data_IF_718292058612
#
_entry.id   IF_718292058612
#
_cell.length_a   1.000
_cell.length_b   1.000
_cell.length_c   1.000
_cell.angle_alpha   90.00
_cell.angle_beta   90.00
_cell.angle_gamma   90.00
#
_symmetry.space_group_name_H-M   'P 1'
#
loop_
_entity.id
_entity.type
_entity.pdbx_description
1 polymer ?
#
# COMPACT_ATOMS: atom_id res chain seq x y z
N UNK A 1 19.12 13.84 -8.67
CA UNK A 1 18.80 13.77 -7.72
C UNK A 1 17.68 12.27 -6.71
N UNK A 2 18.28 11.92 -5.87
CA UNK A 2 18.09 10.00 -5.44
C UNK A 2 16.94 10.37 -4.29
N UNK A 3 15.48 9.53 -5.28
CA UNK A 3 14.35 9.82 -4.01
C UNK A 3 14.29 8.17 -3.78
N UNK A 4 13.49 8.26 -2.40
CA UNK A 4 12.70 7.54 -1.65
C UNK A 4 11.10 7.20 -1.54
N UNK A 5 10.37 6.55 -1.92
CA UNK A 5 8.90 6.50 -1.45
C UNK A 5 8.46 5.73 -0.39
N UNK A 6 7.66 6.25 0.45
CA UNK A 6 7.46 5.35 1.42
C UNK A 6 5.60 5.39 1.24
N UNK A 7 5.22 4.61 1.65
CA UNK A 7 3.57 4.09 1.56
C UNK A 7 3.38 3.97 3.08
N UNK A 8 2.48 4.95 3.63
CA UNK A 8 2.11 4.20 4.98
C UNK A 8 0.57 3.67 5.15
N UNK A 9 0.61 2.21 5.38
CA UNK A 9 -0.50 1.74 4.99
C UNK A 9 -0.94 0.87 6.45
N UNK A 10 -0.69 1.14 7.19
CA UNK A 10 -0.74 0.91 8.90
C UNK A 10 -1.73 1.68 9.37
N UNK A 11 -2.88 2.12 8.89
CA UNK A 11 -4.08 3.01 9.75
C UNK A 11 -5.23 2.42 9.74
N UNK A 12 -5.54 1.95 10.97
CA UNK A 12 -6.68 1.42 11.80
C UNK A 12 -7.79 1.81 10.68
N UNK A 13 -8.36 2.68 10.20
CA UNK A 13 -9.86 3.08 9.49
C UNK A 13 -10.35 3.09 10.12
N UNK A 14 -10.36 3.74 11.43
CA UNK A 14 -11.90 3.61 12.15
C UNK A 14 -12.89 4.44 11.52
N UNK A 15 -13.07 5.74 11.27
CA UNK A 15 -13.72 6.50 10.51
C UNK A 15 -14.69 6.14 9.10
N UNK A 16 -13.48 5.15 8.46
CA UNK A 16 -13.72 3.88 7.33
C UNK A 16 -14.59 2.86 7.54
N UNK A 17 -14.93 1.94 8.97
CA UNK A 17 -15.31 0.97 9.39
C UNK A 17 -14.33 0.23 9.34
N UNK A 18 -12.94 0.48 9.16
CA UNK A 18 -12.14 -0.69 9.24
C UNK A 18 -12.07 -1.30 7.43
N UNK A 19 -10.50 -2.11 7.22
CA UNK A 19 -10.66 -2.65 6.14
C UNK A 19 -10.64 -1.63 4.72
N UNK A 20 -9.90 -0.52 5.08
CA UNK A 20 -9.57 0.30 3.91
C UNK A 20 -8.65 0.40 2.72
N UNK A 21 -7.59 -0.37 3.27
CA UNK A 21 -6.50 -1.10 2.60
C UNK A 21 -6.99 -1.64 0.98
N UNK A 22 -7.51 -2.90 1.76
CA UNK A 22 -8.26 -4.07 1.07
C UNK A 22 -9.97 -3.51 0.50
N UNK A 23 -10.18 -2.85 0.46
CA UNK A 23 -11.47 -2.01 0.17
C UNK A 23 -11.68 -1.95 -1.52
N UNK A 24 -12.87 -2.33 -2.17
CA UNK A 24 -12.82 -2.23 -3.64
C UNK A 24 -12.89 -1.09 -3.81
N UNK A 25 -11.91 -0.81 -4.88
CA UNK A 25 -11.87 0.46 -5.79
C UNK A 25 -11.80 0.48 -7.21
N UNK A 26 -12.76 0.57 -7.58
CA UNK A 26 -11.97 0.56 -9.24
C UNK A 26 -12.23 -0.89 -9.82
N UNK A 27 -12.81 -1.72 -8.84
CA UNK A 27 -12.37 -3.47 -9.42
C UNK A 27 -10.90 -3.81 -8.71
N UNK A 28 -10.58 -3.45 -7.99
CA UNK A 28 -8.71 -3.26 -7.10
C UNK A 28 -8.71 -2.78 -6.05
N UNK A 29 -8.14 -3.56 -5.12
CA UNK A 29 -8.03 -3.17 -3.77
C UNK A 29 -7.17 -1.76 -3.67
N UNK A 30 -7.68 -0.64 -2.82
CA UNK A 30 -7.63 0.37 -2.74
C UNK A 30 -6.03 0.55 -2.58
N UNK A 31 -5.38 0.35 -1.58
CA UNK A 31 -3.67 0.06 -1.47
C UNK A 31 -2.94 -0.47 -2.76
N UNK A 32 -3.60 -0.99 -4.02
CA UNK A 32 -2.64 -1.04 -5.20
C UNK A 32 -2.63 -0.06 -5.97
N UNK A 33 -3.58 1.47 -5.75
CA UNK A 33 -3.77 2.64 -6.71
C UNK A 33 -2.42 3.40 -5.87
N UNK A 34 -2.32 3.31 -4.38
CA UNK A 34 -0.93 3.42 -4.23
C UNK A 34 0.00 3.18 -4.34
N UNK A 35 0.44 2.12 -4.27
CA UNK A 35 1.34 0.95 -4.40
C UNK A 35 1.73 1.33 -6.61
N UNK A 36 1.16 1.43 -7.28
CA UNK A 36 0.88 1.47 -8.70
C UNK A 36 1.63 2.93 -8.58
N UNK A 37 1.02 4.14 -7.88
CA UNK A 37 1.47 5.57 -8.35
C UNK A 37 3.14 5.51 -7.34
N UNK A 38 3.65 5.04 -5.94
CA UNK A 38 4.98 4.90 -5.80
C UNK A 38 5.85 4.60 -6.65
N UNK A 39 5.34 3.20 -7.08
CA UNK A 39 6.55 2.72 -8.35
C UNK A 39 6.69 3.20 -9.31
N UNK A 40 5.38 4.44 -9.42
CA UNK A 40 6.18 4.67 -11.31
C UNK A 40 6.58 6.52 -11.06
N UNK A 41 6.80 6.59 -9.63
CA UNK A 41 7.73 7.63 -9.08
C UNK A 41 8.96 7.60 -9.74
N UNK A 42 9.95 8.66 -9.74
CA UNK A 42 11.57 8.77 -9.85
C UNK A 42 11.71 8.55 -8.56
N UNK A 43 11.62 7.61 -7.84
CA UNK A 43 11.99 6.81 -6.51
C UNK A 43 12.97 5.75 -6.83
N UNK A 44 14.44 5.42 -6.48
CA UNK A 44 14.96 4.55 -6.52
C UNK A 44 14.38 2.63 -5.47
N UNK A 45 13.38 2.93 -4.75
CA UNK A 45 12.57 2.18 -4.17
C UNK A 45 11.27 2.55 -3.57
N UNK A 46 10.29 1.76 -3.01
CA UNK A 46 9.44 1.95 -2.27
C UNK A 46 9.18 1.01 -0.72
N UNK A 47 9.11 2.08 0.66
CA UNK A 47 9.02 1.33 1.62
C UNK A 47 7.74 1.60 1.87
N UNK A 48 6.88 0.21 2.25
CA UNK A 48 5.58 0.34 2.83
C UNK A 48 5.66 -0.50 4.57
N UNK A 49 4.77 0.45 5.02
CA UNK A 49 4.66 0.55 6.47
C UNK A 49 3.15 0.06 6.93
N UNK A 50 3.32 -1.75 7.45
CA UNK A 50 2.22 -2.15 7.30
C UNK A 50 1.91 -1.89 9.37
N UNK A 51 0.79 -2.61 9.71
CA UNK A 51 0.49 -2.80 10.76
C UNK A 51 1.16 -4.42 11.02
N UNK A 52 1.82 -4.76 12.25
CA UNK A 52 1.70 -6.08 13.14
C UNK A 52 0.41 -7.17 12.43
N UNK A 53 0.83 -8.25 12.28
CA UNK A 53 -0.40 -8.93 11.55
C UNK A 53 -0.92 -9.01 10.71
N UNK A 54 -1.21 -7.64 10.09
CA UNK A 54 -1.98 -7.71 8.71
C UNK A 54 -1.79 -8.38 7.56
N UNK A 55 -1.85 -9.89 7.49
CA UNK A 55 -1.35 -10.59 6.50
C UNK A 55 -1.84 -10.75 5.09
N UNK A 56 -2.95 -10.16 5.44
CA UNK A 56 -3.20 -9.76 4.06
C UNK A 56 -2.86 -8.66 2.97
N UNK A 57 -2.69 -7.21 3.72
CA UNK A 57 -2.14 -6.48 3.10
C UNK A 57 -1.05 -6.62 2.47
N UNK A 58 0.14 -7.24 3.55
CA UNK A 58 1.53 -8.08 3.56
C UNK A 58 1.43 -8.58 2.21
N UNK A 59 0.65 -9.75 1.74
CA UNK A 59 0.31 -10.63 0.88
C UNK A 59 0.93 -9.71 -0.57
N UNK A 60 -0.83 -8.36 -0.46
CA UNK A 60 -1.08 -7.76 -1.42
C UNK A 60 0.48 -6.79 -1.76
N UNK A 61 1.51 -6.57 -1.22
CA UNK A 61 2.68 -5.68 -0.96
C UNK A 61 3.54 -6.75 -1.98
N UNK A 62 3.60 -8.01 -1.07
CA UNK A 62 4.77 -9.00 -1.68
C UNK A 62 4.29 -9.07 -3.36
N UNK A 63 3.51 -9.51 -3.58
CA UNK A 63 2.59 -9.47 -4.91
C UNK A 63 2.60 -8.46 -6.03
N UNK A 64 3.70 -7.25 -5.80
CA UNK A 64 4.10 -6.31 -6.52
C UNK A 64 5.76 -5.87 -6.06
N UNK A 65 6.30 -6.59 -5.55
CA UNK A 65 7.61 -6.88 -5.34
C UNK A 65 8.58 -7.69 -6.66
N UNK A 66 7.80 -8.10 -7.46
CA UNK A 66 8.50 -8.69 -8.90
C UNK A 66 7.73 -7.99 -9.53
#
# INVERSE_FOLDING_TARGET
>A
MRLEAIVLAAGAASRFGGGKLLADYRGRPLLDHALDTALAAPARGVTVVLRPGDAAALTLVEARAE
#
